data_IF_833873992362
#
_entry.id   IF_833873992362
#
_cell.length_a   1.000
_cell.length_b   1.000
_cell.length_c   1.000
_cell.angle_alpha   90.00
_cell.angle_beta   90.00
_cell.angle_gamma   90.00
#
_symmetry.space_group_name_H-M   'P 1'
#
loop_
_entity.id
_entity.type
_entity.pdbx_description
1 polymer ?
#
# COMPACT_ATOMS: atom_id res chain seq x y z
N UNK A 1 13.65 -3.79 19.39
CA UNK A 1 13.32 -2.88 17.75
C UNK A 1 12.78 -1.19 18.69
N UNK A 2 14.06 -0.04 18.29
CA UNK A 2 13.24 1.11 18.30
C UNK A 2 11.88 1.57 17.02
N UNK A 3 11.08 2.65 17.80
CA UNK A 3 10.76 3.06 17.29
C UNK A 3 10.78 4.25 15.56
N UNK A 4 11.99 4.64 16.04
CA UNK A 4 12.82 5.16 14.55
C UNK A 4 13.04 4.58 13.47
N UNK A 5 13.85 3.00 13.94
CA UNK A 5 13.88 1.93 13.23
C UNK A 5 12.44 1.42 12.22
N UNK A 6 10.99 1.43 13.29
CA UNK A 6 9.97 0.83 12.26
C UNK A 6 9.65 2.46 11.51
N UNK A 7 9.83 3.51 11.71
CA UNK A 7 9.18 4.45 11.12
C UNK A 7 9.98 4.84 9.76
N UNK A 8 11.60 4.19 10.26
CA UNK A 8 12.43 4.32 8.64
C UNK A 8 11.81 3.58 7.92
N UNK A 9 11.76 2.33 8.43
CA UNK A 9 11.08 0.95 7.51
C UNK A 9 9.88 1.41 6.65
N UNK A 10 8.76 2.05 6.94
CA UNK A 10 7.66 2.30 6.96
C UNK A 10 7.45 3.37 5.91
N UNK A 11 8.51 4.39 5.73
CA UNK A 11 8.92 5.86 5.17
C UNK A 11 9.40 5.42 4.05
N UNK A 12 10.37 4.44 3.83
CA UNK A 12 10.92 4.11 2.65
C UNK A 12 10.37 3.01 1.98
N UNK A 13 9.05 2.03 2.54
CA UNK A 13 8.35 1.40 2.21
C UNK A 13 7.52 2.12 1.30
N UNK A 14 6.57 3.23 1.90
CA UNK A 14 5.83 4.48 1.21
C UNK A 14 6.35 4.78 0.07
N UNK A 15 7.67 5.33 0.11
CA UNK A 15 8.46 5.92 -0.92
C UNK A 15 8.22 4.97 -2.09
N UNK A 16 8.76 3.46 -1.77
CA UNK A 16 8.74 2.53 -2.73
C UNK A 16 7.04 2.11 -3.31
N UNK A 17 5.91 2.73 -2.55
CA UNK A 17 5.05 2.70 -3.23
C UNK A 17 4.41 3.35 -4.31
N UNK A 18 4.92 4.87 -3.58
CA UNK A 18 4.99 6.17 -4.36
C UNK A 18 5.25 6.21 -5.60
N UNK A 19 6.51 5.60 -5.96
CA UNK A 19 7.18 5.57 -6.92
C UNK A 19 7.12 4.51 -7.78
N UNK A 20 6.56 3.46 -7.39
CA UNK A 20 6.09 2.53 -8.15
C UNK A 20 5.57 2.44 -9.59
N UNK A 21 3.96 3.31 -9.66
CA UNK A 21 3.27 3.55 -10.58
C UNK A 21 3.88 4.41 -12.06
N UNK A 22 5.27 5.49 -11.49
CA UNK A 22 5.65 5.99 -11.68
C UNK A 22 6.90 4.98 -13.11
N UNK A 23 7.27 3.69 -12.29
CA UNK A 23 7.97 2.67 -13.23
C UNK A 23 7.49 2.75 -14.80
N UNK A 24 6.03 3.30 -14.83
CA UNK A 24 5.35 2.79 -16.76
C UNK A 24 6.16 3.83 -16.97
N UNK A 25 6.53 5.34 -17.08
CA UNK A 25 7.10 6.30 -17.81
C UNK A 25 8.59 6.28 -18.34
N UNK A 26 9.17 5.19 -18.01
CA UNK A 26 10.77 4.54 -18.06
C UNK A 26 10.57 4.12 -19.99
N UNK A 27 9.66 3.70 -19.85
CA UNK A 27 9.10 3.65 -21.31
C UNK A 27 9.48 4.59 -22.81
N UNK A 28 9.15 5.69 -22.01
CA UNK A 28 9.90 6.88 -22.82
C UNK A 28 11.17 7.24 -22.76
N UNK A 29 12.14 6.29 -22.21
CA UNK A 29 13.85 6.50 -22.83
C UNK A 29 13.82 5.41 -23.75
N UNK A 30 12.86 4.80 -24.19
CA UNK A 30 13.13 3.42 -25.57
C UNK A 30 12.75 4.35 -27.04
N UNK A 31 13.55 3.71 -27.78
CA UNK A 31 13.21 3.72 -29.50
C UNK A 31 11.38 3.58 -29.72
N UNK A 32 10.94 4.05 -30.75
CA UNK A 32 9.59 3.74 -31.18
C UNK A 32 10.02 2.72 -32.52
N UNK A 33 11.33 2.88 -33.08
CA UNK A 33 11.48 2.21 -34.33
C UNK A 33 11.89 0.75 -34.07
N UNK A 34 12.51 0.38 -33.50
CA UNK A 34 12.96 -0.94 -33.08
C UNK A 34 12.03 -1.33 -32.32
N UNK A 35 12.38 -2.86 -33.01
CA UNK A 35 11.15 -4.21 -32.12
C UNK A 35 12.59 -5.08 -31.67
N UNK A 36 13.63 -4.91 -31.26
CA UNK A 36 14.57 -5.33 -30.49
C UNK A 36 15.63 -4.66 -29.62
N UNK A 37 15.89 -5.20 -28.01
CA UNK A 37 16.48 -4.67 -27.21
C UNK A 37 17.63 -5.58 -27.14
N UNK A 38 18.51 -4.65 -26.65
CA UNK A 38 19.76 -5.09 -26.12
C UNK A 38 19.89 -5.14 -24.70
N UNK A 39 19.54 -6.00 -23.97
CA UNK A 39 19.47 -5.80 -22.66
C UNK A 39 20.99 -6.73 -21.95
N UNK A 40 22.19 -5.97 -21.22
CA UNK A 40 22.61 -6.72 -20.56
C UNK A 40 24.10 -7.31 -21.52
N UNK A 41 23.77 -6.66 -22.87
CA UNK A 41 24.72 -7.53 -23.91
C UNK A 41 23.92 -8.96 -24.57
N UNK A 42 22.59 -9.07 -24.24
CA UNK A 42 21.93 -9.99 -25.45
C UNK A 42 20.42 -9.48 -26.12
N UNK A 43 20.24 -9.72 -27.65
CA UNK A 43 19.77 -8.97 -27.97
C UNK A 43 17.89 -10.00 -27.76
N UNK A 44 17.01 -9.08 -27.76
CA UNK A 44 15.87 -9.37 -27.34
C UNK A 44 14.67 -8.97 -28.19
N UNK A 45 14.43 -10.19 -29.47
CA UNK A 45 13.29 -9.90 -29.93
C UNK A 45 11.81 -10.15 -29.79
N UNK A 46 10.82 -8.64 -30.14
CA UNK A 46 9.82 -8.99 -29.21
C UNK A 46 8.60 -8.69 -30.69
N UNK A 47 7.51 -9.48 -30.31
CA UNK A 47 5.83 -9.26 -31.64
C UNK A 47 5.02 -7.84 -31.25
N UNK A 48 5.60 -6.66 -30.38
CA UNK A 48 5.25 -5.49 -30.08
C UNK A 48 5.85 -4.47 -31.10
N UNK A 49 5.01 -3.56 -31.92
CA UNK A 49 5.13 -2.54 -32.72
C UNK A 49 6.46 -1.40 -32.25
N UNK A 50 6.40 -1.70 -31.08
CA UNK A 50 7.89 -0.38 -30.55
C UNK A 50 8.79 -1.45 -29.23
N UNK A 51 9.87 -0.76 -29.12
CA UNK A 51 10.65 -0.95 -27.64
C UNK A 51 9.52 -0.42 -26.83
N UNK A 52 9.22 1.01 -27.21
CA UNK A 52 8.79 1.92 -26.03
C UNK A 52 7.33 0.93 -25.83
N UNK A 53 6.24 0.53 -26.81
CA UNK A 53 5.30 -0.16 -26.19
C UNK A 53 6.12 -1.48 -25.41
N UNK A 54 6.62 -2.46 -26.28
CA UNK A 54 6.88 -3.36 -25.52
C UNK A 54 7.61 -3.35 -23.81
N UNK A 55 7.91 -1.83 -23.54
CA UNK A 55 8.47 -1.81 -22.31
C UNK A 55 7.77 -1.22 -21.58
N UNK A 56 6.69 -0.42 -21.95
CA UNK A 56 5.30 0.43 -21.04
C UNK A 56 4.52 -1.04 -20.71
N UNK A 57 4.18 -2.14 -21.47
CA UNK A 57 3.67 -3.55 -21.16
C UNK A 57 4.15 -3.81 -19.91
N UNK A 58 5.69 -4.25 -20.24
CA UNK A 58 6.10 -4.63 -18.90
C UNK A 58 6.04 -4.28 -17.90
N UNK A 59 6.25 -2.90 -17.81
CA UNK A 59 6.82 -1.80 -16.53
C UNK A 59 5.02 -1.71 -16.15
N UNK A 60 4.01 -1.72 -16.52
CA UNK A 60 2.53 -1.52 -16.25
C UNK A 60 2.73 -2.76 -15.20
N UNK A 61 2.72 -3.90 -15.91
CA UNK A 61 2.27 -4.92 -14.96
C UNK A 61 3.42 -5.28 -13.72
N UNK A 62 4.35 -4.91 -14.02
CA UNK A 62 5.40 -5.14 -12.92
C UNK A 62 4.64 -3.91 -11.61
N UNK A 63 4.46 -3.35 -12.26
CA UNK A 63 3.82 -1.70 -11.07
C UNK A 63 2.91 -2.32 -10.63
N UNK A 64 2.03 -2.88 -11.28
CA UNK A 64 0.67 -3.99 -10.91
C UNK A 64 1.04 -4.63 -9.55
N UNK A 65 1.67 -5.75 -10.21
CA UNK A 65 2.40 -6.80 -9.26
C UNK A 65 3.07 -6.32 -7.71
N UNK A 66 3.89 -4.84 -8.29
CA UNK A 66 4.75 -4.61 -7.09
C UNK A 66 3.64 -3.66 -5.96
N UNK A 67 2.82 -2.77 -6.41
CA UNK A 67 1.79 -2.45 -5.94
C UNK A 67 0.78 -3.78 -4.82
N UNK A 68 0.57 -4.59 -5.48
CA UNK A 68 -0.41 -5.38 -4.71
C UNK A 68 0.47 -6.59 -3.90
N UNK A 69 2.04 -6.09 -3.87
CA UNK A 69 2.55 -6.84 -3.34
C UNK A 69 2.42 -5.98 -1.99
N UNK A 70 3.16 -4.65 -2.29
CA UNK A 70 3.20 -4.11 -1.35
C UNK A 70 1.60 -3.92 -0.38
N UNK A 71 0.57 -4.02 -1.27
CA UNK A 71 -0.66 -4.02 -0.02
C UNK A 71 -0.68 -5.42 0.10
N UNK A 72 -0.09 -6.45 -0.10
CA UNK A 72 0.00 -7.87 0.60
C UNK A 72 0.53 -7.53 1.92
N UNK A 73 1.52 -7.22 2.28
CA UNK A 73 2.38 -6.76 3.50
C UNK A 73 2.15 -5.78 4.59
N UNK A 74 1.32 -4.89 3.67
CA UNK A 74 1.10 -4.09 4.56
C UNK A 74 -0.74 -3.85 4.89
N UNK A 75 -1.37 -5.12 4.69
CA UNK A 75 -2.33 -5.30 4.86
C UNK A 75 -2.31 -5.95 6.30
N UNK A 76 -3.04 -5.30 7.33
CA UNK A 76 -3.24 -6.32 8.77
C UNK A 76 -4.35 -7.51 8.63
N UNK A 77 -4.06 -8.63 9.07
CA UNK A 77 -4.78 -9.87 9.02
C UNK A 77 -4.97 -10.70 8.02
N UNK A 78 -5.87 -11.44 7.90
CA UNK A 78 -6.38 -12.39 6.51
C UNK A 78 -6.57 -11.63 5.12
N UNK A 79 -7.13 -10.58 5.45
CA UNK A 79 -7.74 -9.85 4.36
C UNK A 79 -6.32 -9.83 3.00
N UNK A 80 -5.33 -9.83 3.51
CA UNK A 80 -4.28 -9.86 2.42
C UNK A 80 -3.98 -11.12 1.30
N UNK A 81 -4.24 -12.18 2.03
CA UNK A 81 -4.47 -13.42 1.29
C UNK A 81 -5.30 -13.69 -0.10
N UNK A 82 -6.50 -12.65 0.25
CA UNK A 82 -7.41 -12.82 -1.26
C UNK A 82 -6.69 -11.29 -2.08
N UNK A 83 -5.42 -11.12 -2.04
CA UNK A 83 -5.07 -10.23 -3.08
C UNK A 83 -4.15 -11.65 -3.88
N UNK A 84 -3.43 -12.57 -3.02
CA UNK A 84 -2.60 -13.49 -3.53
C UNK A 84 -3.02 -14.26 -4.71
N UNK A 85 -4.14 -14.44 -5.62
CA UNK A 85 -5.17 -14.59 -6.96
C UNK A 85 -4.08 -13.25 -7.76
N UNK A 86 -4.45 -12.00 -7.20
CA UNK A 86 -3.98 -10.85 -8.16
C UNK A 86 -2.92 -10.17 -8.07
N UNK A 87 -1.93 -10.94 -7.35
CA UNK A 87 -0.46 -11.21 -7.16
C UNK A 87 -0.09 -12.39 -8.54
N UNK A 88 -0.11 -13.36 -8.22
CA UNK A 88 -0.10 -14.92 -9.01
C UNK A 88 -0.90 -14.11 -10.30
N UNK A 89 -1.78 -13.12 -11.25
CA UNK A 89 -1.92 -13.10 -11.63
C UNK A 89 -1.34 -11.72 -12.87
N UNK A 90 -0.76 -10.94 -12.07
CA UNK A 90 -0.11 -10.02 -12.64
C UNK A 90 1.16 -10.25 -12.97
N UNK A 91 1.74 -11.59 -11.59
CA UNK A 91 3.01 -12.22 -12.20
C UNK A 91 3.26 -12.90 -13.52
N UNK A 92 1.86 -13.92 -13.61
CA UNK A 92 1.68 -14.73 -15.00
C UNK A 92 1.54 -13.54 -16.02
N UNK A 93 0.92 -12.60 -15.84
CA UNK A 93 0.51 -11.65 -17.16
C UNK A 93 2.50 -10.86 -17.44
N UNK A 94 3.55 -10.81 -16.56
CA UNK A 94 4.61 -10.47 -16.59
C UNK A 94 5.32 -11.24 -17.32
N UNK A 95 5.32 -11.99 -16.74
CA UNK A 95 5.56 -13.73 -17.74
C UNK A 95 5.39 -13.91 -18.76
N UNK A 96 4.14 -14.06 -19.40
CA UNK A 96 3.49 -14.03 -20.74
C UNK A 96 4.05 -13.13 -21.52
N UNK A 97 4.51 -11.79 -20.80
CA UNK A 97 4.74 -10.92 -22.23
C UNK A 97 6.67 -10.85 -22.29
N UNK A 98 7.43 -11.31 -21.47
CA UNK A 98 8.51 -11.87 -21.69
C UNK A 98 8.92 -13.62 -22.56
N UNK A 99 7.98 -14.43 -22.42
CA UNK A 99 8.15 -15.67 -22.91
C UNK A 99 7.06 -15.67 -24.32
N UNK A 100 8.37 -16.61 -25.04
CA UNK A 100 8.04 -16.62 -26.09
C UNK A 100 6.21 -17.95 -26.15
N UNK A 101 5.46 -17.89 -27.33
CA UNK A 101 3.98 -18.24 -27.36
C UNK A 101 4.03 -19.85 -26.96
N UNK A 102 5.45 -20.55 -26.49
CA UNK A 102 4.94 -21.97 -26.08
C UNK A 102 5.01 -22.62 -24.70
N UNK A 103 5.77 -21.89 -24.21
CA UNK A 103 5.56 -21.76 -22.44
C UNK A 103 3.86 -21.77 -22.13
N UNK A 104 3.11 -20.41 -22.66
CA UNK A 104 2.10 -20.06 -22.30
C UNK A 104 0.52 -21.19 -22.75
N UNK A 105 1.02 -22.07 -23.68
CA UNK A 105 -0.85 -22.54 -24.04
C UNK A 105 -0.92 -23.74 -23.10
N UNK A 106 -0.35 -24.59 -21.86
CA UNK A 106 -0.36 -25.41 -20.76
C UNK A 106 -0.98 -24.43 -19.62
N UNK A 107 -0.15 -23.51 -19.24
CA UNK A 107 -0.43 -22.56 -18.15
C UNK A 107 -1.42 -21.86 -17.85
N UNK A 108 -1.58 -20.83 -19.13
CA UNK A 108 -2.06 -19.97 -19.81
C UNK A 108 -3.76 -20.00 -20.73
N UNK A 109 -3.85 -21.35 -20.73
CA UNK A 109 -5.77 -21.91 -21.10
C UNK A 109 -6.27 -21.38 -20.30
N UNK A 110 -7.39 -20.29 -20.95
CA UNK A 110 -7.81 -20.11 -19.68
C UNK A 110 -8.99 -20.97 -18.86
N UNK A 111 -8.55 -22.33 -19.17
CA UNK A 111 -9.73 -23.39 -17.89
C UNK A 111 -8.16 -23.70 -16.66
N UNK A 112 -7.16 -23.70 -17.35
CA UNK A 112 -6.10 -23.57 -16.34
C UNK A 112 -5.86 -22.67 -15.65
N UNK A 113 -5.89 -21.79 -15.81
CA UNK A 113 -5.52 -20.03 -14.97
C UNK A 113 -7.52 -20.19 -14.19
N UNK A 114 -8.52 -20.29 -14.81
CA UNK A 114 -9.15 -20.01 -13.69
C UNK A 114 -9.25 -21.28 -12.82
N UNK A 115 -8.93 -22.78 -13.20
CA UNK A 115 -8.95 -23.63 -12.11
C UNK A 115 -7.88 -23.34 -10.97
N UNK A 116 -6.28 -22.73 -11.45
CA UNK A 116 -5.31 -22.31 -10.19
C UNK A 116 -5.96 -21.63 -9.45
N UNK A 117 -6.97 -20.39 -10.40
CA UNK A 117 -7.40 -19.13 -9.35
C UNK A 117 -8.96 -19.88 -8.20
N UNK A 118 -9.85 -20.89 -8.60
CA UNK A 118 -10.28 -21.44 -7.90
C UNK A 118 -9.47 -21.95 -6.57
N UNK A 119 -8.43 -22.95 -7.41
CA UNK A 119 -7.62 -23.66 -6.20
C UNK A 119 -7.43 -22.82 -5.02
N UNK A 120 -6.49 -22.00 -5.58
CA UNK A 120 -5.72 -20.75 -4.47
C UNK A 120 -7.05 -19.98 -3.57
N UNK A 121 -7.63 -20.07 -4.27
CA UNK A 121 -9.18 -19.21 -3.34
C UNK A 121 -9.58 -20.51 -2.54
N UNK A 122 -9.98 -21.39 -2.77
CA UNK A 122 -10.23 -22.67 -2.02
C UNK A 122 -9.55 -23.20 -1.30
N UNK A 123 -8.27 -23.53 -1.31
CA UNK A 123 -7.17 -23.39 -0.34
C UNK A 123 -6.91 -22.43 0.91
N UNK A 124 -7.29 -21.14 0.49
CA UNK A 124 -7.06 -19.90 1.32
C UNK A 124 -8.31 -20.25 2.09
N UNK A 125 -9.53 -20.35 1.95
CA UNK A 125 -10.81 -20.28 2.28
C UNK A 125 -10.74 -21.51 3.32
N UNK A 126 -10.36 -22.66 2.69
CA UNK A 126 -10.32 -23.90 3.65
C UNK A 126 -9.47 -23.52 4.81
N UNK A 127 -7.57 -23.08 4.07
CA UNK A 127 -6.43 -22.82 5.10
C UNK A 127 -7.51 -21.86 6.83
N UNK A 128 -8.41 -20.87 6.38
CA UNK A 128 -9.08 -19.76 7.15
C UNK A 128 -9.56 -20.71 8.14
N UNK A 129 -10.10 -21.77 8.42
CA UNK A 129 -10.56 -23.02 9.17
C UNK A 129 -9.72 -23.20 10.79
N UNK A 130 -8.71 -23.54 10.58
CA UNK A 130 -8.09 -24.23 11.33
C UNK A 130 -6.99 -22.92 11.93
N UNK A 131 -6.69 -21.54 11.00
CA UNK A 131 -5.86 -20.31 11.73
C UNK A 131 -5.98 -19.40 12.67
N UNK A 132 -7.65 -19.24 13.20
CA UNK A 132 -8.68 -18.29 13.68
C UNK A 132 -7.84 -18.36 14.97
N UNK A 133 -6.81 -18.75 15.85
CA UNK A 133 -6.20 -19.00 17.02
C UNK A 133 -4.92 -17.85 17.47
N UNK A 134 -4.17 -17.74 16.58
CA UNK A 134 -2.71 -16.57 16.98
C UNK A 134 -3.16 -15.41 16.80
N UNK A 135 -3.21 -14.19 17.29
CA UNK A 135 -3.44 -12.99 17.34
C UNK A 135 -1.90 -12.58 17.27
N UNK A 136 -1.51 -11.59 16.32
CA UNK A 136 -0.12 -11.34 16.52
C UNK A 136 0.00 -9.94 16.85
N UNK A 137 0.72 -9.53 17.80
CA UNK A 137 0.59 -8.08 18.44
C UNK A 137 1.96 -7.77 17.97
N UNK A 138 1.89 -7.20 16.81
CA UNK A 138 2.98 -5.97 16.04
C UNK A 138 2.36 -4.85 16.77
N UNK A 139 3.43 -3.64 16.90
CA UNK A 139 2.94 -2.83 17.02
C UNK A 139 3.25 -2.09 15.95
N UNK A 140 2.21 -0.92 16.01
CA UNK A 140 1.85 -0.43 15.26
C UNK A 140 1.48 1.44 15.17
N UNK A 141 1.82 2.10 14.07
CA UNK A 141 1.57 3.41 14.43
C UNK A 141 0.48 3.84 13.87
N UNK A 142 -0.72 4.03 14.61
CA UNK A 142 -2.21 4.28 14.28
C UNK A 142 -2.57 5.84 13.35
N UNK A 143 -2.70 6.12 12.48
CA UNK A 143 -3.02 7.48 12.45
C UNK A 143 -4.20 8.45 12.81
N UNK A 144 -5.21 7.47 12.98
CA UNK A 144 -6.36 7.95 13.29
C UNK A 144 -6.14 8.76 14.90
N UNK A 145 -5.62 8.88 15.47
CA UNK A 145 -5.56 9.80 16.73
C UNK A 145 -4.23 10.67 16.72
N UNK A 146 -3.90 11.34 15.50
CA UNK A 146 -2.67 12.20 15.43
C UNK A 146 -3.51 13.92 14.67
N UNK A 147 -4.81 13.60 14.77
CA UNK A 147 -5.30 14.38 13.68
C UNK A 147 -5.71 15.72 14.40
N UNK A 148 -5.86 15.83 16.05
CA UNK A 148 -6.07 17.06 16.58
C UNK A 148 -5.37 18.18 16.54
N UNK A 149 -5.58 19.12 16.12
CA UNK A 149 -4.46 20.26 15.91
C UNK A 149 -3.95 20.55 17.50
N UNK A 150 -4.73 20.32 18.52
CA UNK A 150 -4.34 20.33 20.19
C UNK A 150 -3.33 19.63 20.65
N UNK A 151 -3.47 18.50 19.90
CA UNK A 151 -2.45 17.19 20.46
C UNK A 151 -1.07 17.71 19.67
N UNK A 152 -1.28 18.16 18.58
CA UNK A 152 0.39 18.22 18.30
C UNK A 152 1.22 19.02 18.65
N UNK A 153 0.78 20.50 19.11
CA UNK A 153 1.32 21.43 19.87
C UNK A 153 1.59 20.97 21.28
N UNK A 154 0.76 20.43 22.23
CA UNK A 154 1.03 19.97 23.50
C UNK A 154 2.21 18.35 23.27
N UNK A 155 2.23 17.21 22.35
CA UNK A 155 2.95 16.54 22.20
C UNK A 155 4.87 17.47 21.34
N UNK A 156 4.48 18.60 20.73
CA UNK A 156 5.60 19.46 20.73
C UNK A 156 6.02 20.04 21.82
N UNK A 157 5.53 20.55 22.81
CA UNK A 157 5.98 21.26 23.90
C UNK A 157 6.63 20.24 25.05
N UNK A 158 5.52 18.74 24.81
CA UNK A 158 5.75 17.58 25.95
C UNK A 158 7.44 17.19 25.75
N UNK A 159 7.79 16.81 24.28
CA UNK A 159 9.10 16.47 23.89
C UNK A 159 10.32 17.27 23.97
N UNK A 160 9.90 18.62 24.28
CA UNK A 160 10.71 19.39 24.68
C UNK A 160 11.47 19.52 25.84
N UNK A 161 10.09 19.13 26.76
CA UNK A 161 10.31 19.21 28.35
C UNK A 161 10.87 17.60 28.75
N UNK A 162 10.86 16.70 27.72
CA UNK A 162 11.80 15.51 28.09
C UNK A 162 13.05 15.96 27.60
N UNK A 163 13.16 16.94 26.35
CA UNK A 163 14.67 16.46 25.72
C UNK A 163 15.78 17.11 26.90
N UNK A 164 15.02 18.54 27.62
CA UNK A 164 15.50 19.17 28.31
C UNK A 164 15.81 18.35 29.64
N UNK A 165 15.02 17.80 30.11
CA UNK A 165 15.68 16.77 31.51
C UNK A 165 16.56 15.72 30.72
N UNK A 166 16.27 15.03 29.62
CA UNK A 166 17.65 14.76 28.85
C UNK A 166 19.24 14.96 29.31
N UNK A 167 18.93 16.70 28.72
CA UNK A 167 19.95 17.17 28.53
C UNK A 167 20.70 17.79 30.22
N UNK A 168 19.46 17.76 30.79
CA UNK A 168 19.95 18.14 32.63
C UNK A 168 20.68 16.48 33.88
N UNK A 169 20.20 15.71 33.05
CA UNK A 169 19.87 14.15 33.72
C UNK A 169 21.47 13.94 33.58
N UNK A 170 22.22 14.54 33.25
CA UNK A 170 23.62 14.16 33.62
C UNK A 170 24.41 14.63 35.28
N UNK A 171 23.41 15.41 35.90
CA UNK A 171 23.43 15.54 37.26
C UNK A 171 22.54 16.15 38.40
N UNK A 172 21.43 15.13 39.11
CA UNK A 172 20.51 15.67 39.42
C UNK A 172 21.33 14.85 41.57
N UNK A 173 21.60 16.25 41.87
CA UNK A 173 21.82 15.74 43.38
C UNK A 173 20.55 15.20 44.07
N UNK A 174 19.39 15.21 43.23
CA UNK A 174 18.37 14.96 44.54
C UNK A 174 17.53 13.96 43.19
N UNK A 175 17.79 12.50 43.80
CA UNK A 175 16.62 11.50 42.78
C UNK A 175 15.27 11.23 42.73
N UNK A 176 14.87 12.13 44.30
CA UNK A 176 13.63 11.97 44.16
C UNK A 176 12.52 13.37 43.80
N UNK A 177 13.56 14.43 43.80
CA UNK A 177 12.75 15.53 42.55
C UNK A 177 13.21 15.01 41.38
N UNK A 178 14.12 14.32 40.26
CA UNK A 178 13.56 13.75 39.45
C UNK A 178 13.00 12.62 39.28
N UNK A 179 12.64 11.96 40.39
CA UNK A 179 11.70 10.62 40.41
C UNK A 179 10.09 11.79 40.06
N UNK A 180 9.87 12.61 40.90
CA UNK A 180 8.45 12.91 40.71
C UNK A 180 8.42 13.72 39.47
N UNK A 181 9.46 14.10 39.04
CA UNK A 181 8.95 15.18 37.33
C UNK A 181 8.77 13.72 36.75
N UNK A 182 9.56 12.96 36.59
CA UNK A 182 9.87 11.93 35.18
C UNK A 182 8.18 11.45 35.95
N UNK A 183 7.78 10.73 37.18
CA UNK A 183 6.32 10.34 37.39
C UNK A 183 5.05 11.31 36.52
N UNK A 184 5.63 12.87 36.88
CA UNK A 184 4.47 13.29 36.12
C UNK A 184 4.06 13.37 34.92
N UNK A 185 5.49 13.76 34.06
CA UNK A 185 5.43 13.63 32.60
C UNK A 185 5.24 12.06 31.78
N UNK A 186 5.31 11.02 32.83
CA UNK A 186 4.52 10.28 32.48
C UNK A 186 3.37 9.28 32.19
N UNK A 187 2.49 10.17 33.48
CA UNK A 187 1.42 10.47 33.70
C UNK A 187 0.77 11.12 32.36
N UNK A 188 0.89 12.17 32.13
CA UNK A 188 0.88 13.39 31.10
C UNK A 188 0.42 12.11 29.46
N UNK A 189 1.68 11.56 29.58
CA UNK A 189 1.95 10.86 28.21
C UNK A 189 0.92 9.90 28.20
N UNK A 190 0.99 9.32 29.47
CA UNK A 190 -0.50 7.64 29.94
C UNK A 190 -1.66 8.38 29.69
N UNK A 191 -1.94 9.11 29.92
CA UNK A 191 -3.40 10.17 30.41
C UNK A 191 -4.21 10.36 28.43
N UNK A 192 -2.94 10.76 28.21
CA UNK A 192 -3.32 11.33 26.39
C UNK A 192 -3.56 10.21 25.60
N UNK A 193 -1.98 9.00 25.93
CA UNK A 193 -2.52 7.71 25.51
C UNK A 193 -3.60 6.88 25.47
N UNK A 194 -4.36 6.81 26.42
CA UNK A 194 -4.89 6.15 27.36
C UNK A 194 -6.63 7.24 26.66
N UNK A 195 -6.78 8.22 26.49
CA UNK A 195 -7.60 8.61 25.47
C UNK A 195 -8.11 7.65 24.41
N UNK A 196 -7.26 7.37 23.48
CA UNK A 196 -6.94 7.19 22.33
C UNK A 196 -7.56 6.11 22.11
N UNK A 197 -6.93 5.03 23.30
CA UNK A 197 -7.50 3.50 23.47
C UNK A 197 -8.44 3.51 23.87
N UNK A 198 -9.26 4.09 24.49
CA UNK A 198 -10.79 4.21 24.64
C UNK A 198 -11.51 4.56 23.50
N UNK A 199 -11.45 5.22 22.39
CA UNK A 199 -11.82 5.37 21.55
C UNK A 199 -11.43 4.54 20.09
N UNK A 200 -10.36 4.17 20.25
CA UNK A 200 -10.36 2.55 19.67
C UNK A 200 -10.92 1.61 19.60
N UNK A 201 -10.95 1.24 21.09
CA UNK A 201 -11.63 0.08 21.21
C UNK A 201 -13.35 0.13 21.29
N UNK A 202 -13.67 1.27 21.11
CA UNK A 202 -15.18 1.47 21.12
C UNK A 202 -15.48 1.31 19.64
N UNK A 203 -14.99 2.16 19.04
CA UNK A 203 -14.90 1.63 17.20
C UNK A 203 -14.59 0.47 16.73
N UNK A 204 -13.80 -0.63 17.39
CA UNK A 204 -13.26 -1.44 17.07
C UNK A 204 -14.31 -3.13 16.90
N UNK A 205 -14.86 -2.68 18.58
CA UNK A 205 -16.24 -3.80 18.83
C UNK A 205 -17.40 -3.45 18.02
N UNK A 206 -17.56 -2.32 17.56
CA UNK A 206 -19.00 -2.20 16.91
C UNK A 206 -18.90 -2.81 15.41
N UNK A 207 -18.06 -2.88 14.65
CA UNK A 207 -17.89 -2.54 13.32
C UNK A 207 -17.30 -4.28 12.44
N UNK A 208 -16.86 -5.17 13.26
CA UNK A 208 -16.17 -6.20 13.36
C UNK A 208 -16.61 -7.46 12.52
N UNK A 209 -18.15 -8.14 13.06
CA UNK A 209 -18.89 -8.77 12.46
C UNK A 209 -19.95 -9.12 11.17
N UNK A 210 -20.39 -7.57 10.83
CA UNK A 210 -20.90 -7.88 9.45
C UNK A 210 -20.08 -7.52 7.88
N UNK A 211 -19.51 -7.05 8.01
CA UNK A 211 -18.50 -6.54 7.26
C UNK A 211 -17.64 -7.39 6.00
N UNK A 212 -16.90 -8.71 6.35
CA UNK A 212 -16.48 -9.89 5.96
C UNK A 212 -16.95 -10.46 4.90
N UNK A 213 -18.33 -10.88 4.90
CA UNK A 213 -19.21 -11.63 3.26
C UNK A 213 -18.66 -10.51 2.34
N UNK A 214 -19.33 -9.23 2.30
CA UNK A 214 -19.82 -8.44 1.16
C UNK A 214 -18.26 -8.29 0.52
N UNK A 215 -16.97 -8.11 0.95
CA UNK A 215 -15.59 -8.06 1.09
C UNK A 215 -14.84 -9.41 0.33
N UNK A 216 -15.42 -10.62 0.78
CA UNK A 216 -15.18 -11.48 0.35
C UNK A 216 -15.63 -11.88 -1.40
N UNK A 217 -16.79 -11.47 -1.45
CA UNK A 217 -17.42 -11.26 -2.56
C UNK A 217 -17.34 -10.79 -3.25
N UNK A 218 -17.02 -9.24 -3.02
CA UNK A 218 -16.01 -8.05 -3.86
C UNK A 218 -14.41 -8.45 -4.36
N UNK A 219 -14.16 -8.70 -3.70
CA UNK A 219 -12.60 -9.75 -4.10
C UNK A 219 -12.51 -10.90 -4.99
N UNK A 220 -13.35 -11.76 -5.15
CA UNK A 220 -14.16 -13.10 -5.72
C UNK A 220 -14.23 -12.36 -7.30
N UNK A 221 -14.64 -11.30 -6.92
CA UNK A 221 -15.18 -10.48 -8.37
C UNK A 221 -14.06 -10.10 -9.19
N UNK A 222 -13.51 -8.76 -8.34
CA UNK A 222 -12.08 -8.36 -8.80
C UNK A 222 -11.39 -9.55 -9.22
N UNK A 223 -10.90 -10.39 -8.97
CA UNK A 223 -10.19 -11.40 -9.57
C UNK A 223 -10.27 -12.61 -10.59
N UNK A 224 -11.83 -11.83 -10.97
CA UNK A 224 -12.28 -12.76 -12.68
C UNK A 224 -12.22 -11.56 -13.48
N UNK A 225 -12.23 -10.05 -13.10
CA UNK A 225 -12.34 -8.96 -13.81
C UNK A 225 -11.52 -8.52 -15.11
N UNK A 226 -10.32 -9.08 -14.70
CA UNK A 226 -9.33 -9.24 -15.62
C UNK A 226 -9.99 -9.78 -17.23
N UNK A 227 -10.55 -11.08 -16.76
CA UNK A 227 -10.95 -12.13 -18.15
C UNK A 227 -11.94 -11.91 -18.37
N UNK A 228 -12.88 -11.18 -18.53
CA UNK A 228 -13.74 -10.39 -19.22
C UNK A 228 -13.38 -9.93 -20.80
N UNK A 229 -12.61 -9.63 -21.08
CA UNK A 229 -11.84 -9.50 -22.47
C UNK A 229 -12.67 -11.01 -23.40
N UNK A 230 -12.46 -12.14 -22.65
CA UNK A 230 -12.04 -13.10 -23.03
C UNK A 230 -13.51 -13.67 -23.77
N UNK A 231 -14.82 -13.01 -23.23
CA UNK A 231 -15.64 -13.57 -23.72
C UNK A 231 -16.08 -12.49 -24.91
N UNK A 232 -15.23 -11.60 -24.72
CA UNK A 232 -16.00 -10.85 -26.35
C UNK A 232 -14.98 -11.48 -27.50
N UNK A 233 -15.61 -11.71 -28.60
CA UNK A 233 -15.18 -12.10 -29.68
C UNK A 233 -14.07 -11.23 -30.39
N UNK A 234 -13.23 -11.35 -30.62
CA UNK A 234 -12.37 -10.45 -31.56
C UNK A 234 -12.23 -10.20 -32.62
N UNK A 235 -11.94 -9.19 -32.83
CA UNK A 235 -12.39 -8.06 -34.22
C UNK A 235 -13.32 -7.17 -34.28
N UNK A 236 -14.20 -7.25 -33.20
CA UNK A 236 -15.22 -6.77 -33.28
C UNK A 236 -15.14 -5.02 -32.69
N UNK A 237 -15.15 -3.87 -33.52
CA UNK A 237 -15.36 -2.60 -33.91
C UNK A 237 -16.74 -2.06 -32.52
N UNK A 238 -17.72 -2.65 -32.72
CA UNK A 238 -18.60 -1.94 -31.52
C UNK A 238 -19.70 -3.34 -31.18
N UNK A 239 -20.47 -2.66 -30.00
CA UNK A 239 -20.99 -3.56 -29.49
C UNK A 239 -22.18 -3.25 -28.48
N UNK A 240 -23.60 -4.04 -29.15
CA UNK A 240 -24.63 -3.53 -28.29
C UNK A 240 -24.76 -4.49 -27.17
N UNK A 241 -25.09 -3.26 -25.69
CA UNK A 241 -25.16 -3.99 -24.57
C UNK A 241 -26.29 -2.58 -24.09
N UNK A 242 -27.55 -3.63 -23.65
CA UNK A 242 -29.20 -2.71 -23.32
C UNK A 242 -29.43 -2.08 -24.21
N UNK A 243 -29.32 -2.42 -25.73
CA UNK A 243 -30.02 -1.36 -26.62
C UNK A 243 -29.20 0.28 -26.93
N UNK A 244 -28.00 -0.13 -26.02
CA UNK A 244 -27.31 0.77 -27.10
C UNK A 244 -25.53 0.39 -27.28
N UNK A 245 -25.34 1.16 -28.27
CA UNK A 245 -24.34 1.00 -28.89
C UNK A 245 -22.77 1.29 -28.62
N UNK A 246 -21.88 0.65 -27.95
CA UNK A 246 -20.73 0.87 -27.88
C UNK A 246 -19.37 0.70 -28.72
N UNK A 247 -18.79 2.12 -29.46
CA UNK A 247 -17.64 1.96 -30.28
C UNK A 247 -16.42 1.85 -29.29
N UNK A 248 -15.72 1.23 -29.80
CA UNK A 248 -14.06 1.05 -29.16
C UNK A 248 -12.93 2.82 -29.05
N UNK A 249 -13.87 3.33 -29.31
CA UNK A 249 -13.06 4.95 -27.94
C UNK A 249 -11.88 5.05 -28.36
N UNK A 250 -11.52 4.77 -29.76
CA UNK A 250 -10.18 4.88 -30.05
C UNK A 250 -9.25 3.58 -29.96
N UNK A 251 -9.40 2.23 -29.27
CA UNK A 251 -8.71 1.27 -29.23
C UNK A 251 -9.09 0.73 -30.77
N UNK A 252 -7.76 -0.71 -30.86
CA UNK A 252 -8.15 -1.90 -32.01
C UNK A 252 -9.36 -1.87 -32.15
N UNK A 253 -9.48 -2.60 -31.23
CA UNK A 253 -11.29 -3.32 -30.92
C UNK A 253 -11.92 -3.31 -29.81
N UNK A 254 -13.10 -3.66 -29.69
CA UNK A 254 -13.76 -3.99 -28.29
C UNK A 254 -13.06 -4.80 -27.04
N UNK A 255 -12.71 -5.81 -27.87
CA UNK A 255 -11.64 -7.08 -26.62
C UNK A 255 -10.31 -6.00 -26.18
N UNK A 256 -9.60 -5.38 -26.62
CA UNK A 256 -8.43 -4.72 -26.43
C UNK A 256 -8.90 -3.43 -25.42
N UNK A 257 -10.37 -2.83 -25.70
CA UNK A 257 -10.49 -1.61 -24.87
C UNK A 257 -11.27 -2.29 -23.21
N UNK A 258 -11.86 -3.50 -23.50
CA UNK A 258 -12.42 -4.67 -22.23
C UNK A 258 -11.17 -4.83 -21.67
N UNK A 259 -10.34 -5.54 -22.15
CA UNK A 259 -9.16 -5.31 -21.62
C UNK A 259 -8.43 -4.50 -20.78
N UNK A 260 -8.21 -3.69 -21.75
CA UNK A 260 -7.56 -2.32 -20.93
C UNK A 260 -8.04 -1.69 -19.29
N UNK A 261 -9.49 -1.63 -19.38
CA UNK A 261 -10.32 -1.34 -18.83
C UNK A 261 -10.57 -2.27 -17.55
N UNK A 262 -10.41 -3.73 -17.74
CA UNK A 262 -10.95 -4.37 -16.75
C UNK A 262 -9.55 -3.89 -16.00
N UNK A 263 -8.44 -4.16 -16.21
CA UNK A 263 -7.30 -4.29 -15.90
C UNK A 263 -7.23 -2.80 -14.86
N UNK A 264 -7.30 -1.84 -15.48
CA UNK A 264 -7.22 -0.94 -14.67
C UNK A 264 -8.47 -0.57 -13.74
N UNK A 265 -9.61 -0.95 -13.86
CA UNK A 265 -10.48 -1.09 -12.58
C UNK A 265 -10.12 -2.49 -11.33
N UNK A 266 -9.47 -3.55 -11.85
CA UNK A 266 -8.95 -3.99 -10.50
C UNK A 266 -7.79 -3.38 -9.83
N UNK A 267 -6.85 -3.06 -10.72
CA UNK A 267 -6.20 -2.17 -10.22
C UNK A 267 -6.47 -0.91 -8.90
N UNK A 268 -7.38 -0.79 -9.48
CA UNK A 268 -7.80 0.53 -8.66
C UNK A 268 -8.83 0.16 -7.25
N UNK A 269 -9.64 -0.74 -7.79
CA UNK A 269 -10.15 -1.68 -6.85
C UNK A 269 -9.32 -2.13 -5.79
N UNK A 270 -8.35 -2.47 -6.00
CA UNK A 270 -7.30 -3.37 -5.25
C UNK A 270 -6.71 -2.43 -4.45
N UNK A 271 -6.37 -1.20 -4.95
CA UNK A 271 -5.86 -0.28 -4.26
C UNK A 271 -6.24 0.66 -2.82
N UNK A 272 -7.87 0.76 -3.64
CA UNK A 272 -8.72 1.26 -1.92
C UNK A 272 -9.02 -0.12 -1.06
N UNK A 273 -8.78 -1.23 -1.57
CA UNK A 273 -9.07 -2.44 -0.72
C UNK A 273 -7.90 -2.31 0.32
N UNK A 274 -6.86 -1.78 -0.46
CA UNK A 274 -5.25 -1.71 0.46
C UNK A 274 -5.20 -0.28 1.05
N UNK A 275 -5.64 0.77 0.90
CA UNK A 275 -6.24 1.95 1.43
C UNK A 275 -7.31 1.60 2.81
N UNK A 276 -7.91 0.98 2.72
CA UNK A 276 -9.06 0.97 3.78
C UNK A 276 -8.89 -0.31 4.72
N UNK A 277 -8.18 -1.39 4.17
CA UNK A 277 -7.52 -2.05 4.79
C UNK A 277 -5.90 -1.92 6.02
N UNK A 278 -5.81 -1.35 4.70
CA UNK A 278 -4.27 -0.96 6.26
C UNK A 278 -4.84 -0.13 7.23
N UNK A 279 -3.99 -0.56 8.25
CA UNK A 279 -4.41 0.50 9.51
C UNK A 279 -2.99 1.67 9.83
N UNK A 280 -1.88 1.06 9.11
CA UNK A 280 -0.65 2.13 9.30
C UNK A 280 -0.89 3.51 8.64
N UNK A 281 -0.51 4.58 9.24
CA UNK A 281 0.06 5.54 7.56
C UNK A 281 0.28 5.28 6.54
N UNK A 282 1.10 4.13 6.31
CA UNK A 282 1.41 3.80 5.27
C UNK A 282 0.43 4.02 3.93
N UNK A 283 -0.86 3.33 4.48
CA UNK A 283 -1.88 3.63 3.77
C UNK A 283 -2.07 4.77 2.67
N UNK A 284 -1.97 6.04 3.26
CA UNK A 284 -1.66 7.22 2.44
C UNK A 284 -0.80 7.24 1.34
N UNK A 285 0.25 6.59 0.98
CA UNK A 285 0.99 6.31 0.25
C UNK A 285 0.30 5.61 -1.19
N UNK A 286 -0.80 4.80 -1.08
CA UNK A 286 -1.67 4.31 -2.02
C UNK A 286 -2.19 5.41 -2.69
N UNK A 287 -2.78 6.60 -2.38
CA UNK A 287 -3.19 8.19 -2.56
C UNK A 287 -3.02 8.19 -4.00
N UNK A 288 -1.79 8.49 -4.45
CA UNK A 288 -0.91 9.16 -5.43
C UNK A 288 -1.15 7.91 -6.25
N UNK A 289 -0.46 6.38 -6.62
CA UNK A 289 -1.08 5.80 -7.17
C UNK A 289 -2.85 5.53 -7.65
N UNK A 290 -3.56 5.42 -7.00
CA UNK A 290 -5.12 5.41 -6.90
C UNK A 290 -5.48 6.67 -7.60
N UNK A 291 -5.12 7.86 -7.49
CA UNK A 291 -5.56 9.24 -8.26
C UNK A 291 -4.31 9.13 -9.59
N UNK A 292 -3.15 8.05 -10.05
CA UNK A 292 -2.62 7.79 -11.54
C UNK A 292 -3.58 7.37 -12.30
N UNK A 293 -3.57 6.19 -11.51
CA UNK A 293 -4.75 5.07 -12.76
C UNK A 293 -6.17 4.99 -12.05
N UNK A 294 -6.92 6.15 -11.46
CA UNK A 294 -8.50 6.99 -12.14
C UNK A 294 -8.15 7.61 -13.08
N UNK A 295 -6.71 8.44 -13.23
CA UNK A 295 -6.92 9.31 -14.36
C UNK A 295 -6.58 8.90 -15.63
N UNK A 296 -5.68 7.26 -15.84
CA UNK A 296 -5.52 7.08 -16.75
C UNK A 296 -7.00 5.91 -17.39
N UNK A 297 -7.37 5.42 -16.16
CA UNK A 297 -8.19 5.12 -16.61
C UNK A 297 -10.10 5.87 -17.17
N UNK A 298 -10.20 7.41 -16.49
CA UNK A 298 -10.73 8.26 -17.21
C UNK A 298 -10.18 8.69 -18.64
N UNK A 299 -9.05 8.96 -18.88
CA UNK A 299 -8.34 8.96 -19.93
C UNK A 299 -8.54 8.52 -20.88
N UNK A 300 -8.54 6.62 -20.97
CA UNK A 300 -9.49 5.41 -22.21
C UNK A 300 -10.59 6.11 -22.44
N UNK A 301 -11.48 6.95 -21.56
CA UNK A 301 -12.69 7.27 -22.07
C UNK A 301 -12.50 8.76 -23.58
N UNK A 302 -11.23 9.55 -23.54
CA UNK A 302 -11.32 10.25 -24.33
C UNK A 302 -10.97 10.41 -26.00
N UNK A 303 -11.40 10.63 -27.03
CA UNK A 303 -11.50 10.64 -28.29
C UNK A 303 -9.97 11.24 -28.56
N UNK A 304 -9.09 10.41 -28.32
CA UNK A 304 -7.80 10.80 -28.33
C UNK A 304 -6.87 10.28 -29.47
N UNK A 305 -6.82 10.43 -30.52
CA UNK A 305 -5.87 10.04 -31.66
C UNK A 305 -5.09 9.38 -31.56
N UNK A 306 -4.10 9.93 -30.46
CA UNK A 306 -2.74 9.37 -30.10
C UNK A 306 -2.76 8.91 -28.42
N UNK A 307 -3.35 7.52 -28.37
CA UNK A 307 -3.57 6.77 -26.91
C UNK A 307 -1.54 6.26 -27.01
N UNK A 308 -0.82 6.43 -28.06
CA UNK A 308 0.69 6.59 -27.84
C UNK A 308 1.02 7.90 -27.13
N UNK A 309 1.00 9.17 -27.40
CA UNK A 309 1.08 10.48 -27.32
C UNK A 309 1.07 10.15 -25.12
N UNK A 310 1.68 8.76 -25.03
CA UNK A 310 1.78 8.32 -23.63
C UNK A 310 2.25 9.59 -22.87
N UNK A 311 1.13 9.81 -21.68
CA UNK A 311 1.22 10.40 -20.50
C UNK A 311 0.50 12.22 -20.38
N UNK A 312 -0.32 11.93 -20.23
CA UNK A 312 -0.96 13.47 -20.06
C UNK A 312 -0.53 14.02 -18.87
N UNK A 313 0.81 14.81 -18.61
CA UNK A 313 1.73 15.78 -18.09
C UNK A 313 0.69 16.25 -17.02
N UNK A 314 -0.91 16.54 -17.35
CA UNK A 314 -1.53 16.76 -16.48
C UNK A 314 -2.53 16.09 -15.17
N UNK A 315 -1.81 14.80 -15.03
CA UNK A 315 -2.07 14.21 -13.72
C UNK A 315 -1.16 15.18 -12.58
N UNK A 316 0.11 15.25 -13.53
CA UNK A 316 1.38 15.44 -12.62
C UNK A 316 1.30 16.43 -11.23
N UNK A 317 0.57 17.40 -11.58
CA UNK A 317 0.02 18.60 -10.57
C UNK A 317 -0.83 18.10 -9.45
N UNK A 318 -1.48 16.85 -9.68
CA UNK A 318 -2.41 16.04 -8.25
C UNK A 318 -2.05 15.17 -8.09
N UNK A 319 -0.61 14.33 -8.53
CA UNK A 319 0.07 13.37 -8.29
C UNK A 319 1.03 14.34 -7.14
N UNK A 320 1.86 15.31 -7.74
CA UNK A 320 2.66 15.75 -6.93
C UNK A 320 2.04 16.37 -5.22
N UNK A 321 0.78 17.15 -5.74
CA UNK A 321 -0.18 17.53 -4.01
C UNK A 321 -0.25 16.34 -3.19
N UNK A 322 -0.50 15.36 -4.06
CA UNK A 322 -0.80 13.96 -3.27
C UNK A 322 0.51 13.55 -2.12
N UNK A 323 1.64 13.47 -3.09
CA UNK A 323 3.18 13.07 -2.31
C UNK A 323 3.46 14.56 -1.47
N UNK A 324 3.00 15.64 -1.69
CA UNK A 324 3.32 16.72 -0.46
C UNK A 324 2.25 16.59 0.47
N UNK A 325 1.24 15.90 0.48
CA UNK A 325 0.28 15.54 1.33
C UNK A 325 1.17 14.48 1.93
N UNK A 326 1.55 13.23 1.50
CA UNK A 326 2.00 12.09 2.20
C UNK A 326 3.05 12.68 3.06
N UNK A 327 3.77 13.78 2.65
CA UNK A 327 5.12 14.44 3.58
C UNK A 327 4.51 15.00 4.35
N UNK A 328 4.03 15.51 4.40
CA UNK A 328 2.82 16.27 6.07
C UNK A 328 2.52 15.46 6.76
N UNK A 329 1.82 14.05 6.30
CA UNK A 329 1.36 13.07 7.17
C UNK A 329 2.83 12.42 7.87
N UNK A 330 3.89 12.01 7.07
CA UNK A 330 5.15 11.33 7.50
C UNK A 330 5.61 12.67 8.49
N UNK A 331 5.71 14.20 8.47
CA UNK A 331 6.12 14.46 9.69
C UNK A 331 5.34 14.49 10.58
N UNK A 332 3.82 14.37 10.91
CA UNK A 332 3.58 14.49 11.70
C UNK A 332 3.28 13.34 12.77
N UNK A 333 3.85 11.97 12.28
CA UNK A 333 3.99 10.21 12.06
C UNK A 333 5.75 10.94 12.82
N UNK A 334 6.59 11.51 12.24
CA UNK A 334 7.90 11.65 12.84
C UNK A 334 7.96 12.16 14.59
N UNK A 335 6.91 13.03 14.38
CA UNK A 335 6.43 13.78 16.02
C UNK A 335 6.05 12.44 16.74
N UNK A 336 5.20 11.36 16.74
CA UNK A 336 4.63 10.57 17.24
C UNK A 336 5.92 9.65 17.55
N UNK A 337 6.46 8.73 16.46
CA UNK A 337 7.85 7.80 17.17
C UNK A 337 8.59 8.68 17.96
N UNK A 338 8.82 9.91 18.25
CA UNK A 338 10.00 10.51 18.91
C UNK A 338 9.01 10.52 20.26
N UNK A 339 7.52 10.17 20.83
CA UNK A 339 7.10 10.58 21.86
C UNK A 339 6.88 8.75 22.09
N UNK A 340 6.62 8.21 21.62
CA UNK A 340 7.00 6.84 21.86
C UNK A 340 8.63 6.31 22.46
N UNK A 341 9.87 6.79 21.80
CA UNK A 341 10.90 6.61 22.24
C UNK A 341 10.92 7.27 23.63
N UNK A 342 10.79 8.71 23.18
CA UNK A 342 10.83 9.63 24.93
C UNK A 342 9.87 8.68 25.83
N UNK A 343 8.74 8.50 25.98
CA UNK A 343 7.93 7.28 26.36
C UNK A 343 9.05 5.91 27.73
N UNK A 344 9.28 5.51 26.50
CA UNK A 344 10.36 4.13 26.88
C UNK A 344 11.74 4.39 27.46
N UNK A 345 12.48 5.94 26.74
CA UNK A 345 13.04 6.04 27.80
C UNK A 345 12.94 6.68 29.27
N UNK A 346 12.09 7.16 29.41
CA UNK A 346 11.79 7.59 30.85
C UNK A 346 11.24 7.00 31.27
N UNK A 347 10.28 5.40 31.41
CA UNK A 347 10.13 4.13 31.65
C UNK A 347 11.40 3.92 32.05
N UNK A 348 12.41 3.47 31.81
CA UNK A 348 14.06 3.27 31.68
C UNK A 348 14.60 3.74 32.48
N UNK A 349 14.51 5.07 32.91
CA UNK A 349 15.15 6.09 33.87
C UNK A 349 13.94 5.64 35.07
N UNK A 350 12.77 5.67 34.71
CA UNK A 350 12.06 5.50 36.34
C UNK A 350 12.25 4.58 36.83
N UNK A 351 12.57 2.99 35.81
CA UNK A 351 13.30 1.80 37.07
C UNK A 351 14.84 2.08 37.39
N UNK A 352 15.33 2.51 36.94
CA UNK A 352 16.66 2.87 36.96
C UNK A 352 16.98 3.67 38.50
N UNK A 353 15.90 4.47 38.66
CA UNK A 353 16.30 5.59 40.02
C UNK A 353 15.30 4.52 41.09
N UNK A 354 14.07 3.81 40.62
CA UNK A 354 13.71 3.21 41.71
C UNK A 354 14.72 2.00 42.42
N UNK A 355 15.47 1.45 41.34
CA UNK A 355 16.34 0.42 41.87
C UNK A 355 17.77 0.83 42.50
N UNK A 356 18.23 2.07 42.46
CA UNK A 356 18.77 2.83 42.93
C UNK A 356 18.53 3.31 44.00
N UNK A 357 17.15 3.91 44.38
CA UNK A 357 16.66 4.14 46.02
C UNK A 357 16.36 2.56 46.46
N UNK A 358 16.06 1.65 45.94
CA UNK A 358 15.61 0.13 46.69
C UNK A 358 17.25 -0.37 47.55
N UNK A 359 18.10 -0.04 46.56
CA UNK A 359 19.41 -0.62 46.86
C UNK A 359 20.00 0.35 48.36
N UNK A 360 19.83 1.98 48.06
CA UNK A 360 20.37 2.52 49.05
C UNK A 360 19.58 2.59 50.29
N UNK A 361 18.00 1.98 50.49
CA UNK A 361 17.57 1.62 51.32
C UNK A 361 17.96 -0.03 52.08
N UNK A 362 18.45 -0.70 51.43
CA UNK A 362 18.76 -2.09 51.97
C UNK A 362 19.76 -2.10 52.23
N UNK A 363 20.59 -1.00 52.39
CA UNK A 363 22.40 -0.48 52.93
C UNK A 363 22.26 0.74 54.19
N UNK A 364 21.10 1.48 54.87
CA UNK A 364 20.56 1.72 55.92
C UNK A 364 20.35 1.05 57.15
#
# INVERSE_FOLDING_TARGET
MTWKNLYFRQLLFSIAIIITPLLSFIHLLFSREDSQISLLGFEYFHGYESNQVFVWMILVELSYLLLFLFGYITIDKRIKYYLIPLLVYFLLSTVSILSEQYILSLVFSLPGVILIYIGVDLILILGQIDFFSKKNNNPQILFSSLISKRQIVKFSNWNNKVENIKAQSSFSDNPKQELCELYHLTKIAERESNLDKKEAIKEACKKREHAMLPLLLLLLVITLLPFLHVIIPTEMKSIRIFGRTYESFGFLNIETMVWYFARKVTVIIGLLICFFKCKSWVRFSFLPALSLYSYQFYEGFLDVKDFESFGNTNIFPTFLALIFLFVLIAQIVKLRVKILDNMDYLNSRFEEILNQLAKENELT
#
